data_IF_658402374724
#
_entry.id   IF_658402374724
#
_cell.length_a   1.000
_cell.length_b   1.000
_cell.length_c   1.000
_cell.angle_alpha   90.00
_cell.angle_beta   90.00
_cell.angle_gamma   90.00
#
_symmetry.space_group_name_H-M   'P 1'
#
loop_
_entity.id
_entity.type
_entity.pdbx_description
1 polymer ?
#
# COMPACT_ATOMS: atom_id res chain seq x y z
N UNK A 1 16.66 22.69 -20.64
CA UNK A 1 15.50 23.29 -19.72
C UNK A 1 15.77 21.77 -18.78
N UNK A 2 16.69 20.79 -18.06
CA UNK A 2 16.09 19.41 -17.73
C UNK A 2 15.84 19.84 -16.70
N UNK A 3 14.61 19.78 -16.61
CA UNK A 3 13.73 19.76 -15.40
C UNK A 3 14.14 19.02 -13.99
N UNK A 4 14.69 19.57 -13.16
CA UNK A 4 14.92 18.88 -11.60
C UNK A 4 14.57 17.91 -11.06
N UNK A 5 14.46 16.58 -11.07
CA UNK A 5 13.95 15.37 -11.54
C UNK A 5 13.44 15.03 -9.72
N UNK A 6 12.57 15.47 -9.20
CA UNK A 6 12.53 15.02 -7.82
C UNK A 6 12.91 13.86 -7.38
N UNK A 7 13.65 12.98 -6.49
CA UNK A 7 13.97 12.15 -6.24
C UNK A 7 12.57 11.30 -5.81
N UNK A 8 12.43 10.03 -6.95
CA UNK A 8 11.12 8.98 -6.51
C UNK A 8 11.64 8.60 -5.16
N UNK A 9 13.14 7.93 -4.97
CA UNK A 9 12.99 7.15 -4.00
C UNK A 9 14.03 7.87 -2.53
N UNK A 10 13.90 7.65 -1.33
CA UNK A 10 14.47 8.77 -0.22
C UNK A 10 14.21 7.19 0.98
N UNK A 11 15.63 7.02 1.33
CA UNK A 11 15.93 6.03 2.78
C UNK A 11 15.42 6.39 4.16
N UNK A 12 14.85 5.89 4.50
CA UNK A 12 14.13 6.28 5.90
C UNK A 12 13.89 5.41 6.95
N UNK A 13 14.66 6.02 8.49
CA UNK A 13 15.06 4.66 9.46
C UNK A 13 14.03 5.40 10.39
N UNK A 14 13.70 4.16 10.90
CA UNK A 14 12.58 4.48 11.84
C UNK A 14 13.00 3.28 13.35
N UNK A 15 12.50 4.09 14.69
CA UNK A 15 12.76 2.91 15.63
C UNK A 15 12.01 2.22 16.14
N UNK A 16 12.16 1.41 16.83
CA UNK A 16 10.96 0.75 17.44
C UNK A 16 10.19 0.91 18.31
N UNK A 17 8.60 1.60 17.76
CA UNK A 17 7.22 1.94 18.37
C UNK A 17 7.03 3.01 17.59
N UNK A 18 7.83 3.45 16.98
CA UNK A 18 7.33 4.49 16.20
C UNK A 18 6.37 4.22 15.34
N UNK A 19 4.85 5.65 15.03
CA UNK A 19 4.34 5.17 14.56
C UNK A 19 4.77 6.34 12.73
N UNK A 20 4.77 5.30 12.02
CA UNK A 20 5.01 6.05 10.20
C UNK A 20 3.91 6.59 10.03
N UNK A 21 2.61 6.63 9.85
CA UNK A 21 1.61 6.93 9.76
C UNK A 21 0.28 6.36 10.40
N UNK A 22 -0.57 7.47 10.22
CA UNK A 22 -2.38 6.78 10.88
C UNK A 22 -3.01 7.08 9.82
N UNK A 23 -3.91 5.58 10.13
CA UNK A 23 -5.12 5.98 9.52
C UNK A 23 -6.03 6.99 8.85
N UNK A 24 -6.33 7.24 8.06
CA UNK A 24 -7.39 8.17 7.78
C UNK A 24 -5.90 9.84 7.26
N UNK A 25 -4.68 9.51 7.63
CA UNK A 25 -4.10 10.20 6.81
C UNK A 25 -3.81 10.49 5.41
N UNK A 26 -3.46 11.42 5.02
CA UNK A 26 -3.30 11.42 3.37
C UNK A 26 -2.16 10.62 2.49
N UNK A 27 -2.73 9.54 2.11
CA UNK A 27 -1.55 9.00 1.37
C UNK A 27 -0.61 8.91 -0.08
N UNK A 28 0.80 9.80 0.24
CA UNK A 28 1.03 10.70 -0.91
C UNK A 28 2.42 9.89 -1.31
N UNK A 29 2.61 8.50 -1.04
CA UNK A 29 4.30 7.95 -0.96
C UNK A 29 4.05 6.11 -0.02
N UNK A 30 4.67 5.47 -0.75
CA UNK A 30 4.31 3.64 -0.18
C UNK A 30 6.03 3.71 0.43
N UNK A 31 5.93 2.89 1.20
CA UNK A 31 7.24 2.11 1.65
C UNK A 31 7.14 0.71 1.27
N UNK A 32 9.07 0.32 0.98
CA UNK A 32 9.28 -0.54 1.01
C UNK A 32 10.41 -1.14 1.98
N UNK A 33 9.98 -2.55 3.39
CA UNK A 33 10.70 -2.58 3.94
C UNK A 33 12.00 -3.35 3.75
N UNK A 34 13.00 -3.03 3.69
CA UNK A 34 14.43 -2.94 3.48
C UNK A 34 15.11 -4.01 4.78
N UNK A 35 14.31 -3.62 5.89
CA UNK A 35 15.23 -4.42 7.35
C UNK A 35 14.35 -3.86 8.29
N UNK A 36 13.83 -4.98 9.81
CA UNK A 36 12.94 -4.71 10.28
C UNK A 36 11.35 -5.09 10.68
N UNK A 37 10.52 -4.90 11.29
CA UNK A 37 9.10 -5.36 11.60
C UNK A 37 8.78 -4.28 11.30
N UNK A 38 6.94 -3.80 10.86
CA UNK A 38 6.19 -3.40 11.05
C UNK A 38 4.65 -4.08 11.06
N UNK A 39 4.00 -3.56 11.92
CA UNK A 39 2.54 -4.03 11.82
C UNK A 39 1.93 -3.25 11.64
N UNK A 40 1.04 -3.24 10.49
CA UNK A 40 -0.80 -3.24 9.83
C UNK A 40 -1.60 -2.93 11.31
N UNK A 41 -2.37 -1.72 11.45
CA UNK A 41 -3.53 -1.99 12.57
C UNK A 41 -4.52 -1.36 12.02
N UNK A 42 -5.55 -2.20 12.24
CA UNK A 42 -7.20 -1.90 11.40
C UNK A 42 -7.59 -1.11 12.37
N UNK A 43 -9.08 -0.79 12.17
CA UNK A 43 -9.71 0.24 12.69
C UNK A 43 -10.23 -0.46 14.13
N UNK A 44 -10.41 -1.81 14.18
CA UNK A 44 -10.64 -2.31 15.55
C UNK A 44 -9.61 -1.74 16.66
N UNK A 45 -8.53 -1.58 16.50
CA UNK A 45 -6.93 -1.61 16.72
C UNK A 45 -6.12 -2.82 16.85
N UNK A 46 -6.65 -3.87 16.02
CA UNK A 46 -5.60 -5.16 15.77
C UNK A 46 -4.74 -4.75 14.78
N UNK A 47 -3.97 -5.99 15.01
CA UNK A 47 -3.06 -6.33 13.92
C UNK A 47 -3.47 -7.00 13.31
N UNK A 48 -3.73 -6.35 11.86
CA UNK A 48 -4.32 -6.66 10.67
C UNK A 48 -3.37 -7.54 10.07
N UNK A 49 -1.74 -7.26 9.64
CA UNK A 49 -1.16 -7.17 9.04
C UNK A 49 0.28 -7.25 9.74
N UNK A 50 1.54 -8.19 9.47
CA UNK A 50 2.92 -7.63 9.94
C UNK A 50 3.58 -7.69 8.39
N UNK A 51 4.54 -6.65 8.49
CA UNK A 51 4.90 -6.60 7.38
C UNK A 51 6.69 -6.81 7.58
N UNK A 52 6.88 -7.40 7.15
CA UNK A 52 8.76 -8.26 7.07
C UNK A 52 9.32 -7.49 5.98
N UNK A 53 10.86 -7.55 6.12
CA UNK A 53 11.69 -6.99 5.19
C UNK A 53 11.56 -7.69 3.64
N UNK A 54 11.78 -6.75 2.57
CA UNK A 54 11.08 -7.20 1.25
C UNK A 54 9.55 -7.17 0.61
N UNK A 55 9.14 -6.51 1.72
CA UNK A 55 7.60 -6.21 1.68
C UNK A 55 7.49 -4.76 1.47
N UNK A 56 6.35 -4.54 0.39
CA UNK A 56 5.75 -3.55 0.38
C UNK A 56 4.29 -2.79 1.53
N UNK A 57 4.07 -1.84 1.62
CA UNK A 57 3.39 -1.73 2.60
C UNK A 57 2.80 0.65 2.30
N UNK A 58 1.71 0.13 2.36
CA UNK A 58 0.81 1.81 2.13
C UNK A 58 1.04 2.07 0.98
N UNK A 59 0.93 0.77 0.22
CA UNK A 59 0.42 0.80 -1.56
C UNK A 59 -0.88 1.40 -1.66
N UNK A 60 -1.84 1.94 -0.99
CA UNK A 60 -2.79 2.69 -1.33
C UNK A 60 -2.86 4.13 -1.70
N UNK A 61 -1.36 4.51 -1.10
CA UNK A 61 -1.12 5.63 -1.38
C UNK A 61 -0.45 6.13 -3.30
N UNK A 62 -0.65 4.81 -3.57
CA UNK A 62 -0.13 4.83 -5.10
C UNK A 62 -1.42 5.28 -6.02
N UNK A 63 -2.83 4.78 -5.56
CA UNK A 63 -3.78 4.26 -6.35
C UNK A 63 -4.87 5.56 -6.58
N UNK A 64 -4.77 6.96 -5.99
CA UNK A 64 -5.24 8.01 -6.30
C UNK A 64 -4.58 9.18 -5.58
N UNK A 65 -5.12 10.66 -6.10
CA UNK A 65 -4.26 11.59 -5.72
C UNK A 65 -5.30 12.34 -4.41
N UNK A 66 -6.24 11.41 -3.87
CA UNK A 66 -6.95 11.65 -2.78
C UNK A 66 -7.10 10.36 -2.04
N UNK A 67 -6.18 8.98 -1.86
CA UNK A 67 -5.85 8.15 -1.24
C UNK A 67 -5.65 8.61 0.02
N UNK A 68 -6.31 8.03 1.00
CA UNK A 68 -5.99 8.02 2.37
C UNK A 68 -5.24 6.39 3.11
N UNK A 69 -4.35 6.64 3.95
CA UNK A 69 -4.00 5.35 5.12
C UNK A 69 -5.24 4.86 5.20
N UNK A 70 -4.93 3.52 4.88
CA UNK A 70 -6.27 2.64 5.45
C UNK A 70 -6.18 1.52 6.56
N UNK A 71 -4.49 1.85 7.22
CA UNK A 71 -4.33 1.14 8.50
C UNK A 71 -3.30 2.42 9.03
N UNK A 72 -3.13 2.06 10.30
CA UNK A 72 -1.94 2.72 11.14
C UNK A 72 -0.69 2.01 11.02
N UNK A 73 0.38 2.02 10.74
CA UNK A 73 1.71 1.13 10.35
C UNK A 73 2.56 1.68 11.44
N UNK A 74 2.92 0.63 12.50
CA UNK A 74 3.45 0.87 13.54
C UNK A 74 4.86 -0.39 13.70
N UNK A 75 6.44 0.78 13.98
CA UNK A 75 7.31 -0.31 13.85
C UNK A 75 7.54 -1.10 15.08
N UNK A 76 7.53 -2.20 14.82
CA UNK A 76 7.88 -3.51 15.66
C UNK A 76 9.66 -3.62 15.69
N UNK A 77 10.24 -3.76 15.44
CA UNK A 77 11.57 -3.86 15.48
C UNK A 77 12.16 -2.72 14.76
N UNK A 78 13.43 -1.95 15.23
CA UNK A 78 14.21 -0.78 14.47
C UNK A 78 14.09 -1.10 12.90
N UNK A 79 13.85 -0.25 12.05
CA UNK A 79 13.40 -0.57 10.85
C UNK A 79 13.77 0.53 9.28
N UNK A 80 14.61 -0.08 8.49
CA UNK A 80 14.88 0.88 7.31
C UNK A 80 13.77 0.36 6.16
N UNK A 81 13.82 1.51 5.72
CA UNK A 81 12.80 1.75 4.76
C UNK A 81 12.95 2.65 3.25
N UNK A 82 12.95 2.23 2.45
CA UNK A 82 12.78 3.12 0.68
C UNK A 82 11.13 3.41 0.74
N UNK A 83 11.25 4.89 0.85
CA UNK A 83 10.21 5.30 0.65
C UNK A 83 9.94 5.67 -0.48
N UNK A 84 8.82 5.46 -1.36
CA UNK A 84 8.78 5.71 -2.58
C UNK A 84 7.53 6.64 -2.83
N UNK A 85 7.84 8.43 -3.41
CA UNK A 85 6.81 9.47 -3.64
C UNK A 85 5.76 8.89 -4.75
N UNK A 86 4.96 9.11 -4.53
CA UNK A 86 3.85 9.07 -5.82
C UNK A 86 3.96 9.74 -6.75
N UNK A 87 4.15 11.61 -6.47
CA UNK A 87 4.22 12.29 -7.68
C UNK A 87 5.20 12.23 -8.53
N UNK A 88 6.68 12.03 -8.11
CA UNK A 88 8.23 11.66 -8.73
C UNK A 88 7.59 10.17 -9.86
N UNK A 89 7.18 8.97 -9.17
CA UNK A 89 6.97 7.92 -9.62
C UNK A 89 6.08 8.51 -11.02
N UNK A 90 5.01 9.11 -10.92
CA UNK A 90 3.44 9.37 -11.73
C UNK A 90 4.81 9.79 -12.86
N UNK A 91 5.23 10.99 -12.59
CA UNK A 91 6.15 11.44 -13.74
C UNK A 91 6.76 11.02 -14.29
N UNK A 92 7.80 9.86 -13.51
CA UNK A 92 8.63 8.82 -14.35
C UNK A 92 7.55 7.97 -15.38
N UNK A 93 6.37 7.82 -14.83
CA UNK A 93 5.47 6.78 -15.55
C UNK A 93 5.11 7.44 -16.75
N UNK A 94 4.54 8.44 -16.78
CA UNK A 94 4.39 9.67 -18.43
C UNK A 94 5.54 9.79 -19.05
N UNK A 95 7.09 9.35 -19.00
CA UNK A 95 8.00 9.40 -19.69
C UNK A 95 8.37 7.99 -20.25
N UNK A 96 7.35 7.04 -19.60
CA UNK A 96 8.13 5.53 -20.14
C UNK A 96 6.95 4.82 -20.75
N UNK A 97 7.71 4.18 -21.46
CA UNK A 97 6.53 3.60 -22.99
C UNK A 97 5.19 3.20 -22.17
N UNK A 98 3.84 3.61 -22.77
CA UNK A 98 2.51 3.68 -22.89
C UNK A 98 2.48 2.35 -22.31
N UNK A 99 2.98 1.17 -22.55
CA UNK A 99 2.64 -0.25 -22.29
C UNK A 99 3.04 -0.49 -21.25
N UNK A 100 4.31 -0.24 -20.93
CA UNK A 100 4.85 -0.03 -19.17
C UNK A 100 4.09 0.52 -18.17
N UNK A 101 3.74 1.86 -18.13
CA UNK A 101 3.02 2.92 -17.72
C UNK A 101 1.48 2.13 -17.33
N UNK A 102 0.93 0.84 -18.20
CA UNK A 102 -0.55 0.45 -18.50
C UNK A 102 -0.53 -0.58 -17.54
N UNK A 103 0.67 -1.48 -17.77
CA UNK A 103 1.00 -3.11 -17.02
C UNK A 103 0.81 -2.37 -15.07
N UNK A 104 2.12 -1.44 -15.07
CA UNK A 104 2.09 -0.97 -13.70
C UNK A 104 0.72 -0.90 -13.18
N UNK A 105 -0.21 0.46 -13.79
CA UNK A 105 -1.40 0.76 -13.47
C UNK A 105 -2.31 -0.57 -12.86
N UNK A 106 -2.11 -1.47 -13.98
CA UNK A 106 -3.05 -2.51 -13.97
C UNK A 106 -2.84 -3.41 -12.58
N UNK A 107 -1.19 -3.66 -12.49
CA UNK A 107 -0.95 -4.72 -11.26
C UNK A 107 -0.94 -3.94 -9.91
N UNK A 108 -1.17 -2.77 -10.31
CA UNK A 108 -0.89 -1.63 -8.94
C UNK A 108 -2.73 -2.17 -8.75
N UNK A 109 -3.68 -2.23 -9.94
CA UNK A 109 -5.21 -2.48 -9.26
C UNK A 109 -5.24 -3.53 -8.37
N UNK A 110 -4.82 -4.24 -9.27
CA UNK A 110 -4.87 -5.94 -8.92
C UNK A 110 -4.46 -5.63 -7.67
N UNK A 111 -3.15 -5.15 -7.13
CA UNK A 111 -2.75 -5.17 -5.45
C UNK A 111 -3.77 -4.93 -4.34
N UNK A 112 -4.08 -3.59 -5.16
CA UNK A 112 -5.38 -2.94 -4.31
C UNK A 112 -6.52 -3.48 -4.05
N UNK A 113 -6.71 -4.19 -5.24
CA UNK A 113 -8.45 -5.33 -4.54
C UNK A 113 -8.13 -6.58 -3.93
N UNK A 114 -6.75 -6.88 -3.76
CA UNK A 114 -6.72 -8.11 -3.21
C UNK A 114 -6.59 -7.94 -1.71
N UNK A 115 -5.66 -6.55 -1.90
CA UNK A 115 -5.97 -6.08 -0.10
C UNK A 115 -7.61 -5.40 0.31
N UNK A 116 -8.23 -5.09 -0.17
CA UNK A 116 -9.61 -5.17 0.05
C UNK A 116 -10.59 -5.97 0.00
N UNK A 117 -10.32 -7.01 -0.47
CA UNK A 117 -11.14 -8.43 -0.42
C UNK A 117 -10.77 -8.62 1.12
N UNK A 118 -9.42 -9.07 1.23
CA UNK A 118 -9.61 -9.00 3.08
C UNK A 118 -10.29 -8.79 3.76
N UNK A 119 -10.60 -7.41 3.44
CA UNK A 119 -11.82 -6.50 4.55
C UNK A 119 -13.45 -6.88 4.42
N UNK A 120 -13.71 -8.09 3.24
CA UNK A 120 -14.65 -8.13 3.56
C UNK A 120 -15.50 -9.05 4.63
N UNK A 121 -16.58 -8.67 5.36
CA UNK A 121 -16.53 -9.32 6.47
C UNK A 121 -17.07 -11.00 6.26
N UNK A 122 -16.57 -11.91 7.03
CA UNK A 122 -16.75 -13.27 6.61
C UNK A 122 -18.17 -13.14 5.78
N UNK A 123 -19.34 -12.67 6.70
CA UNK A 123 -20.45 -12.83 6.18
C UNK A 123 -21.02 -12.65 5.00
N UNK A 124 -20.14 -11.23 4.76
CA UNK A 124 -20.34 -10.97 2.82
C UNK A 124 -19.69 -12.08 2.31
N UNK A 125 -18.74 -12.60 2.43
CA UNK A 125 -17.98 -14.23 1.68
C UNK A 125 -19.06 -14.79 1.64
N UNK A 126 -19.76 -15.65 2.96
CA UNK A 126 -20.47 -16.32 3.18
C UNK A 126 -21.66 -15.96 2.22
N UNK A 127 -22.46 -15.12 2.43
CA UNK A 127 -23.66 -14.81 1.03
C UNK A 127 -23.55 -14.53 -0.63
N UNK A 128 -21.86 -14.21 -0.70
CA UNK A 128 -21.58 -14.28 -2.55
C UNK A 128 -21.46 -15.68 -2.34
N UNK A 129 -21.00 -16.71 -1.82
CA UNK A 129 -20.70 -17.70 -1.95
C UNK A 129 -22.05 -18.86 -2.12
N UNK A 130 -22.77 -18.42 -1.30
CA UNK A 130 -24.15 -19.14 -1.47
C UNK A 130 -25.18 -18.51 -2.55
N UNK A 131 -25.03 -17.22 -3.25
CA UNK A 131 -25.22 -16.73 -4.38
C UNK A 131 -25.00 -17.41 -5.51
N UNK A 132 -23.52 -17.67 -5.59
CA UNK A 132 -23.32 -18.39 -6.74
C UNK A 132 -23.19 -19.91 -6.85
N UNK A 133 -23.97 -20.38 -5.61
CA UNK A 133 -24.44 -21.80 -5.83
C UNK A 133 -25.73 -22.12 -6.12
N UNK A 134 -26.62 -21.10 -5.41
CA UNK A 134 -28.28 -21.28 -5.64
C UNK A 134 -28.20 -20.23 -7.51
N UNK A 135 -27.34 -20.38 -8.46
CA UNK A 135 -27.32 -19.52 -9.28
C UNK A 135 -26.80 -20.93 -10.70
N UNK A 136 -26.23 -21.81 -9.72
CA UNK A 136 -25.95 -23.05 -10.37
C UNK A 136 -26.55 -24.17 -10.21
N UNK A 137 -28.07 -23.93 -9.54
CA UNK A 137 -29.26 -24.99 -10.08
C UNK A 137 -30.14 -24.68 -10.81
#
# INVERSE_FOLDING_TARGET
MVEETSRITSEETFENGVVIYRRGDKAEHTYLLKEGKVDLIGEDGTVSRTVAAGQVFGETALVSMDAMRIHTARVTKDSKCLKIARQPLEAQLQNEDPFIAALFRILQGNMCNVMQMKKMPKEKMNALAKDLAETAE
#
